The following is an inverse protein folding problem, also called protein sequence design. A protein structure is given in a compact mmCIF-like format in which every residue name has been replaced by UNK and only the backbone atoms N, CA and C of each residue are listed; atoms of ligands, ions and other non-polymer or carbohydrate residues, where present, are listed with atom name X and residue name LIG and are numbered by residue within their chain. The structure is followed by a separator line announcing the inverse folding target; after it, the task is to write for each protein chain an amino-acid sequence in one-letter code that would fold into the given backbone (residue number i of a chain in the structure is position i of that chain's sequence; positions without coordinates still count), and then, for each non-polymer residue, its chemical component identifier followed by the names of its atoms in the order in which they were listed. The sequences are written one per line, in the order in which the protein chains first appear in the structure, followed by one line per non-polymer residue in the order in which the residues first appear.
data_IF_214519625386
#
_entry.id   IF_214519625386
#
_cell.length_a   1.000
_cell.length_b   1.000
_cell.length_c   1.000
_cell.angle_alpha   90.00
_cell.angle_beta   90.00
_cell.angle_gamma   90.00
#
_symmetry.space_group_name_H-M   'P 1'
#
loop_
_entity.id
_entity.type
_entity.pdbx_description
1 polymer ?
#
# COMPACT_ATOMS: atom_id res chain seq x y z
N UNK A 1 6.03 -8.42 -3.00
CA UNK A 1 6.39 -9.77 -2.27
C UNK A 1 5.65 -10.71 -2.60
N UNK A 2 6.43 -11.72 -3.92
CA UNK A 2 5.99 -12.42 -4.50
C UNK A 2 5.04 -14.06 -3.55
N UNK A 3 5.35 -13.91 -2.75
CA UNK A 3 4.83 -14.81 -1.73
C UNK A 3 3.29 -14.45 -1.05
N UNK A 4 3.28 -12.97 -0.72
CA UNK A 4 1.61 -12.21 -0.53
C UNK A 4 1.07 -12.39 -1.49
N UNK A 5 1.62 -12.39 -3.17
CA UNK A 5 0.65 -12.37 -4.24
C UNK A 5 0.48 -13.63 -4.20
N UNK A 6 1.16 -14.85 -3.94
CA UNK A 6 0.40 -16.04 -4.26
C UNK A 6 -0.73 -15.92 -3.39
N UNK A 7 -0.69 -15.63 -1.64
CA UNK A 7 -1.17 -16.07 -0.70
C UNK A 7 -2.81 -15.46 -1.40
N UNK A 8 -2.69 -14.39 -1.25
CA UNK A 8 -4.01 -13.07 -1.82
C UNK A 8 -4.66 -13.97 -2.97
N UNK A 9 -4.19 -14.26 -4.07
CA UNK A 9 -4.51 -14.86 -5.37
C UNK A 9 -4.87 -16.14 -4.97
N UNK A 10 -4.48 -17.31 -3.75
CA UNK A 10 -5.53 -18.00 -3.07
C UNK A 10 -6.36 -17.77 -2.58
N UNK A 11 -6.54 -17.02 -1.86
CA UNK A 11 -7.51 -16.58 -1.31
C UNK A 11 -8.52 -16.24 -1.87
N UNK A 12 -8.35 -15.27 -3.09
CA UNK A 12 -9.26 -14.93 -4.16
C UNK A 12 -10.09 -16.21 -4.30
N UNK A 13 -9.88 -16.82 -5.20
CA UNK A 13 -9.83 -17.84 -5.39
C UNK A 13 -11.02 -18.89 -4.79
N UNK A 14 -10.78 -18.80 -3.41
CA UNK A 14 -11.45 -19.68 -2.97
C UNK A 14 -12.80 -18.96 -2.35
N UNK A 15 -12.73 -17.59 -2.20
CA UNK A 15 -14.00 -16.68 -2.25
C UNK A 15 -13.84 -16.09 -0.84
N UNK A 16 -12.41 -16.21 0.09
CA UNK A 16 -12.20 -15.85 1.18
C UNK A 16 -11.05 -14.74 1.40
N UNK A 17 -10.95 -13.93 0.54
CA UNK A 17 -10.63 -12.72 0.46
C UNK A 17 -11.40 -11.46 0.99
N UNK A 18 -10.86 -10.26 1.88
CA UNK A 18 -11.78 -9.71 2.65
C UNK A 18 -10.88 -8.59 2.26
N UNK A 19 -11.53 -7.55 2.36
CA UNK A 19 -10.88 -5.44 1.60
C UNK A 19 -9.73 -5.25 2.26
N UNK A 20 -9.13 -5.61 3.81
CA UNK A 20 -8.21 -5.03 4.55
C UNK A 20 -7.04 -5.81 4.14
N UNK A 21 -7.02 -7.51 4.16
CA UNK A 21 -6.20 -8.07 3.22
C UNK A 21 -5.82 -7.47 1.85
N UNK A 22 -6.71 -6.89 1.21
CA UNK A 22 -6.31 -6.33 -0.45
C UNK A 22 -5.40 -4.79 0.12
N UNK A 23 -5.64 -4.14 0.96
CA UNK A 23 -5.03 -2.67 1.47
C UNK A 23 -4.10 -3.47 1.80
N UNK A 24 -3.35 -4.53 2.81
CA UNK A 24 -2.55 -4.64 3.20
C UNK A 24 -1.33 -5.58 1.54
N UNK A 25 -2.24 -6.14 1.30
CA UNK A 25 -1.19 -6.55 -0.15
C UNK A 25 -0.60 -5.23 -1.18
N UNK A 26 -1.68 -4.51 -1.62
CA UNK A 26 -1.11 -2.97 -2.60
C UNK A 26 -0.12 -2.63 -1.27
N UNK A 27 -0.47 -1.97 -0.06
CA UNK A 27 0.59 -1.07 0.82
C UNK A 27 2.19 -1.74 1.08
N UNK A 28 2.12 -3.05 1.62
CA UNK A 28 3.15 -3.75 1.31
C UNK A 28 4.13 -3.89 0.24
N UNK A 29 3.26 -4.31 -0.97
CA UNK A 29 4.22 -4.53 -1.99
C UNK A 29 4.48 -3.27 -3.16
N UNK A 30 3.53 -2.14 -2.85
CA UNK A 30 4.37 -0.83 -3.81
C UNK A 30 4.92 -0.24 -3.06
N UNK A 31 5.12 -0.10 -1.58
CA UNK A 31 6.40 0.64 -0.96
C UNK A 31 7.49 -0.66 -0.61
N UNK A 32 7.54 -1.41 -0.92
CA UNK A 32 8.78 -2.80 -1.20
C UNK A 32 8.97 -2.23 -2.91
N UNK A 33 8.27 -2.11 -3.82
CA UNK A 33 8.89 -1.79 -5.37
C UNK A 33 9.37 -0.30 -5.21
N UNK A 34 9.14 0.87 -4.55
CA UNK A 34 9.67 2.09 -4.31
C UNK A 34 10.74 2.49 -4.03
N UNK A 35 11.05 1.16 -2.90
CA UNK A 35 12.40 1.05 -2.23
C UNK A 35 13.47 0.48 -3.65
N UNK A 36 12.61 -0.61 -3.92
CA UNK A 36 13.76 -1.15 -5.00
C UNK A 36 13.82 -0.27 -6.25
N UNK A 37 13.02 0.01 -6.86
CA UNK A 37 13.11 1.39 -7.54
C UNK A 37 14.46 2.57 -7.31
N UNK A 38 13.91 2.79 -5.93
CA UNK A 38 14.79 3.68 -5.55
C UNK A 38 16.57 3.10 -5.28
N UNK A 39 16.76 2.21 -5.29
CA UNK A 39 18.05 1.14 -4.71
C UNK A 39 18.60 1.20 -6.46
N UNK A 40 17.85 0.58 -7.26
CA UNK A 40 18.36 0.46 -8.76
C UNK A 40 18.76 1.58 -9.64
N UNK A 41 17.91 2.76 -9.14
CA UNK A 41 18.14 4.15 -9.68
C UNK A 41 20.19 4.59 -8.82
N UNK A 42 20.49 4.43 -7.65
CA UNK A 42 21.89 4.46 -7.46
C UNK A 42 22.19 3.32 -7.92
N UNK A 43 22.05 2.26 -7.88
CA UNK A 43 23.16 1.33 -8.28
C UNK A 43 24.05 2.11 -9.74
N UNK A 44 22.73 2.19 -10.63
CA UNK A 44 23.18 2.65 -11.95
C UNK A 44 24.06 3.95 -11.72
N UNK A 45 24.03 4.62 -10.28
CA UNK A 45 24.23 6.40 -10.97
C UNK A 45 24.40 7.22 -11.28
N UNK A 46 24.84 8.24 -12.63
CA UNK A 46 24.57 8.89 -13.25
C UNK A 46 24.34 8.22 -14.76
N UNK A 47 24.02 7.09 -14.79
CA UNK A 47 23.18 6.02 -15.81
C UNK A 47 21.48 5.89 -15.17
N UNK A 48 21.50 6.00 -13.90
CA UNK A 48 20.39 6.00 -13.27
C UNK A 48 18.97 7.10 -13.45
N UNK A 49 19.73 8.25 -13.84
CA UNK A 49 18.68 9.21 -14.65
C UNK A 49 18.23 9.33 -15.99
N UNK A 50 19.52 8.59 -17.00
CA UNK A 50 18.92 8.50 -18.50
C UNK A 50 17.62 7.79 -18.48
N UNK A 51 16.90 8.30 -19.78
CA UNK A 51 16.03 7.36 -20.09
C UNK A 51 16.34 5.95 -20.61
N UNK A 52 17.17 5.69 -20.93
CA UNK A 52 17.97 4.66 -21.82
C UNK A 52 18.07 3.23 -20.66
N UNK A 53 18.30 3.42 -19.70
CA UNK A 53 18.20 2.53 -18.75
C UNK A 53 16.85 2.35 -17.88
N UNK A 54 15.52 3.33 -18.26
CA UNK A 54 14.33 2.95 -17.59
C UNK A 54 14.27 2.46 -16.20
N UNK A 55 14.90 3.08 -15.56
CA UNK A 55 14.94 3.09 -14.05
C UNK A 55 14.29 3.64 -13.52
N UNK A 56 14.84 5.00 -14.41
CA UNK A 56 13.82 6.30 -13.74
C UNK A 56 12.60 6.57 -14.07
N UNK A 57 12.09 5.97 -15.09
CA UNK A 57 10.80 5.71 -15.72
C UNK A 57 9.81 4.88 -14.44
N UNK A 58 10.64 3.83 -14.09
CA UNK A 58 9.42 2.57 -13.34
C UNK A 58 9.69 3.49 -12.50
N UNK A 59 10.76 4.26 -11.34
CA UNK A 59 10.30 4.85 -10.21
C UNK A 59 9.29 5.96 -10.18
N UNK A 60 9.11 6.93 -11.42
CA UNK A 60 8.03 7.73 -11.77
C UNK A 60 6.59 6.91 -11.20
N UNK A 61 6.60 6.10 -12.69
CA UNK A 61 5.23 5.21 -12.69
C UNK A 61 5.08 4.65 -10.93
N UNK A 62 6.22 4.12 -10.87
CA UNK A 62 5.55 3.70 -8.96
C UNK A 62 5.38 4.60 -8.43
N UNK A 63 5.80 5.88 -8.08
CA UNK A 63 4.73 6.47 -7.47
C UNK A 63 3.38 7.34 -7.77
N UNK A 64 2.99 7.21 -8.76
CA UNK A 64 1.96 6.87 -9.41
C UNK A 64 1.12 5.75 -8.68
N UNK A 65 1.71 4.55 -9.30
CA UNK A 65 0.55 3.24 -8.03
C UNK A 65 0.87 2.94 -6.44
N UNK A 66 1.85 4.32 -6.20
CA UNK A 66 2.22 4.58 -4.46
C UNK A 66 0.75 5.65 -4.06
N UNK A 67 0.25 6.43 -4.90
CA UNK A 67 -0.62 7.07 -4.06
C UNK A 67 -2.08 6.83 -4.58
N UNK A 68 -2.71 6.19 -6.00
CA UNK A 68 -3.65 5.62 -6.48
C UNK A 68 -4.28 4.78 -6.18
N UNK A 69 -5.59 4.45 -5.91
CA UNK A 69 -6.19 3.02 -5.11
C UNK A 69 -6.05 3.11 -4.07
N UNK A 70 -6.24 4.24 -2.56
CA UNK A 70 -5.58 4.83 -1.70
C UNK A 70 -4.36 4.76 -1.28
N UNK A 71 -3.76 5.72 -0.83
CA UNK A 71 -2.67 6.41 -0.69
C UNK A 71 -1.84 4.93 0.76
N UNK A 72 -0.31 4.61 1.59
CA UNK A 72 0.12 4.03 1.51
C UNK A 72 -0.48 4.24 3.12
N UNK A 73 -0.89 5.65 3.46
CA UNK A 73 -1.69 5.64 5.07
C UNK A 73 -2.57 5.93 4.88
N UNK A 74 -3.39 5.64 4.22
CA UNK A 74 -4.70 5.41 4.12
C UNK A 74 -4.98 3.58 4.10
N UNK A 75 -4.36 3.07 3.33
CA UNK A 75 -4.06 1.49 3.48
C UNK A 75 -3.98 1.47 5.00
N UNK A 76 -3.08 1.76 5.66
CA UNK A 76 -2.14 1.65 6.96
C UNK A 76 -3.37 2.03 7.62
N UNK A 77 -4.27 2.63 7.82
CA UNK A 77 -5.60 3.16 8.90
C UNK A 77 -6.98 2.00 8.40
N UNK A 78 -6.94 1.51 7.33
CA UNK A 78 -7.91 0.45 6.94
C UNK A 78 -7.37 -0.68 7.46
N UNK A 79 -6.35 -0.97 7.67
CA UNK A 79 -5.39 -2.18 8.21
C UNK A 79 -5.34 -2.59 9.76
N UNK A 80 -4.89 -1.20 10.10
CA UNK A 80 -5.67 -0.74 11.63
C UNK A 80 -6.47 -0.92 12.16
N UNK A 81 -7.38 -0.40 11.37
CA UNK A 81 -9.08 -0.87 11.95
C UNK A 81 -9.18 -1.92 11.93
N UNK A 82 -8.88 -3.26 10.95
CA UNK A 82 -9.25 -4.51 10.87
C UNK A 82 -8.62 -4.93 12.38
N UNK A 83 -7.35 -4.56 12.23
CA UNK A 83 -6.64 -5.65 13.50
C UNK A 83 -6.93 -4.96 15.02
N UNK A 84 -7.79 -3.37 15.46
CA UNK A 84 -7.53 -3.24 16.60
C UNK A 84 -9.15 -2.46 16.65
N UNK A 85 -9.81 -2.99 15.61
CA UNK A 85 -11.20 -2.31 15.76
C UNK A 85 -11.65 -1.10 15.68
N UNK A 86 -10.58 -0.11 16.09
CA UNK A 86 -10.65 1.26 15.98
C UNK A 86 -10.74 1.83 14.90
N UNK A 87 -11.73 2.95 14.38
CA UNK A 87 -11.82 3.74 13.08
C UNK A 87 -10.86 4.85 13.53
N UNK A 88 -9.61 5.46 12.76
CA UNK A 88 -9.00 6.19 12.56
C UNK A 88 -8.89 7.35 11.89
N UNK A 89 -9.40 7.43 10.73
CA UNK A 89 -9.36 8.20 9.57
C UNK A 89 -9.88 10.21 10.10
N UNK A 90 -10.42 10.01 10.86
CA UNK A 90 -10.90 11.84 11.18
C UNK A 90 -9.90 12.08 12.49
N UNK A 91 -9.30 13.28 12.47
CA UNK A 91 -8.99 14.07 13.26
C UNK A 91 -9.86 14.07 14.51
N UNK A 92 -11.14 13.90 14.75
CA UNK A 92 -12.05 14.09 16.15
C UNK A 92 -11.76 12.63 16.76
N UNK A 93 -11.65 12.86 17.92
CA UNK A 93 -11.76 11.76 18.80
C UNK A 93 -12.98 10.63 18.96
N UNK A 94 -12.65 9.75 18.89
CA UNK A 94 -13.34 8.70 18.82
C UNK A 94 -14.78 9.12 19.51
N UNK A 95 -15.93 9.74 19.14
CA UNK A 95 -17.19 9.90 20.07
C UNK A 95 -17.71 8.29 20.51
N UNK A 96 -18.34 8.57 21.72
CA UNK A 96 -18.42 7.52 22.88
C UNK A 96 -19.49 6.59 22.33
N UNK A 97 -19.82 5.43 22.14
CA UNK A 97 -20.77 4.50 21.25
C UNK A 97 -22.32 5.22 22.31
N UNK A 98 -22.60 5.87 23.55
CA UNK A 98 -23.59 6.59 24.47
C UNK A 98 -24.00 7.69 23.99
N UNK A 99 -22.99 8.26 23.24
CA UNK A 99 -22.97 9.59 22.61
C UNK A 99 -23.84 9.97 21.16
N UNK A 100 -24.14 8.63 20.38
CA UNK A 100 -25.07 8.27 19.40
C UNK A 100 -26.36 7.99 19.09
N UNK A 101 -27.28 8.46 20.18
CA UNK A 101 -28.02 7.82 20.72
C UNK A 101 -28.99 8.68 21.28
N UNK A 102 -28.83 10.04 20.68
CA UNK A 102 -29.94 11.33 20.98
C UNK A 102 -29.93 11.78 19.70
#
# INVERSE_FOLDING_TARGET
SQLLSIHVGRLKDAGGLDPATVSLFKMNNVAKARRIAATAREVLGGNGILLDYRVMEHMADIEGVYTYEGTNDVNTLIVGQAITGHRAFSSEPPQRAEERTE
#
